data_IF_031851138636
#
_entry.id   IF_031851138636
#
_cell.length_a   1.000
_cell.length_b   1.000
_cell.length_c   1.000
_cell.angle_alpha   90.00
_cell.angle_beta   90.00
_cell.angle_gamma   90.00
#
_symmetry.space_group_name_H-M   'P 1'
#
loop_
_entity.id
_entity.type
_entity.pdbx_description
1 polymer ?
#
# COMPACT_ATOMS: atom_id res chain seq x y z
N UNK A 1 46.65 -22.85 45.87
CA UNK A 1 45.36 -22.70 45.51
C UNK A 1 45.31 -22.04 44.49
N UNK A 2 44.92 -22.09 43.26
CA UNK A 2 44.93 -21.43 42.33
C UNK A 2 43.08 -21.23 42.16
N UNK A 3 42.85 -19.98 41.95
CA UNK A 3 41.21 -19.69 41.92
C UNK A 3 41.16 -19.07 40.60
N UNK A 4 40.35 -19.93 39.59
CA UNK A 4 39.97 -20.34 37.93
C UNK A 4 38.67 -18.68 38.65
N UNK A 5 38.89 -18.31 37.83
CA UNK A 5 37.26 -17.12 37.39
C UNK A 5 37.04 -17.46 35.94
N UNK A 6 35.38 -18.16 36.04
CA UNK A 6 34.98 -18.27 35.03
C UNK A 6 34.22 -17.12 34.42
N UNK A 7 34.41 -16.34 33.49
CA UNK A 7 33.54 -15.47 33.09
C UNK A 7 32.82 -15.60 31.85
N UNK A 8 31.74 -15.95 31.85
CA UNK A 8 30.28 -16.22 31.51
C UNK A 8 29.85 -15.17 30.86
N UNK A 9 30.19 -15.25 28.85
CA UNK A 9 29.77 -14.37 28.33
C UNK A 9 28.25 -14.51 28.08
N UNK A 10 27.15 -13.73 28.67
CA UNK A 10 26.22 -13.70 28.16
C UNK A 10 26.29 -12.84 26.93
N UNK A 11 25.89 -13.64 25.43
CA UNK A 11 25.31 -13.39 24.40
C UNK A 11 23.84 -12.49 24.62
N UNK A 12 23.54 -11.48 24.36
CA UNK A 12 22.52 -10.81 24.39
C UNK A 12 22.07 -10.93 22.86
N UNK A 13 21.39 -11.48 22.67
CA UNK A 13 20.93 -11.57 20.86
C UNK A 13 19.84 -10.59 20.52
N UNK A 14 20.07 -9.48 19.84
CA UNK A 14 18.98 -8.37 19.78
C UNK A 14 18.14 -9.07 18.88
N UNK A 15 16.94 -9.82 19.41
CA UNK A 15 15.57 -9.88 18.32
C UNK A 15 15.78 -8.47 17.76
N UNK A 16 16.34 -7.83 16.39
CA UNK A 16 16.17 -7.13 15.47
C UNK A 16 14.45 -7.45 14.88
N UNK A 17 13.50 -6.43 15.54
CA UNK A 17 12.05 -6.74 14.86
C UNK A 17 12.15 -5.64 14.14
N UNK A 18 11.56 -6.03 13.27
CA UNK A 18 11.01 -5.12 11.82
C UNK A 18 10.70 -3.85 12.01
N UNK A 19 11.10 -3.07 12.00
CA UNK A 19 10.28 -1.72 12.10
C UNK A 19 8.91 -2.13 11.25
N UNK A 20 7.66 -1.59 12.09
CA UNK A 20 6.77 -1.39 11.30
C UNK A 20 6.39 -0.27 9.53
N UNK A 21 6.30 -1.11 8.74
CA UNK A 21 5.88 -0.03 7.65
C UNK A 21 5.43 1.34 8.25
N UNK A 22 6.02 2.50 7.48
CA UNK A 22 5.52 3.37 7.74
C UNK A 22 5.16 4.52 6.90
N UNK A 23 4.35 5.57 6.55
CA UNK A 23 3.55 5.85 5.61
C UNK A 23 4.46 6.78 5.20
N UNK A 24 5.60 7.12 6.27
CA UNK A 24 6.67 8.37 6.08
C UNK A 24 7.32 7.27 4.80
N UNK A 25 7.80 6.08 4.94
CA UNK A 25 8.91 5.10 4.37
C UNK A 25 7.93 5.12 2.66
N UNK A 26 6.91 4.95 2.48
CA UNK A 26 5.80 4.51 0.96
C UNK A 26 6.33 6.16 0.64
N UNK A 27 5.80 7.45 1.30
CA UNK A 27 6.20 8.72 0.14
C UNK A 27 7.61 9.00 0.12
N UNK A 28 8.65 8.72 1.11
CA UNK A 28 9.81 8.72 0.40
C UNK A 28 10.58 7.97 -0.70
N UNK A 29 9.82 6.89 -0.87
CA UNK A 29 10.18 5.70 -2.02
C UNK A 29 9.80 6.78 -3.27
N UNK A 30 8.34 6.64 -3.33
CA UNK A 30 8.05 7.30 -4.53
C UNK A 30 8.44 8.95 -5.02
N UNK A 31 8.82 9.67 -3.19
CA UNK A 31 9.54 11.47 -4.43
C UNK A 31 11.29 11.01 -4.27
N UNK A 32 11.68 10.14 -4.25
CA UNK A 32 12.82 9.90 -4.86
C UNK A 32 13.22 9.74 -5.88
N UNK A 33 12.11 9.53 -6.90
CA UNK A 33 12.09 9.57 -8.21
C UNK A 33 12.12 10.85 -8.64
N UNK A 34 11.73 11.86 -7.72
CA UNK A 34 11.01 13.00 -8.47
C UNK A 34 12.10 14.17 -7.79
N UNK A 35 12.45 15.15 -8.88
CA UNK A 35 13.16 16.26 -8.00
C UNK A 35 12.83 16.72 -6.78
N UNK A 36 11.32 17.61 -7.27
CA UNK A 36 10.58 18.37 -5.67
C UNK A 36 9.40 17.67 -5.52
N UNK A 37 9.37 18.22 -4.58
CA UNK A 37 7.75 18.03 -3.61
C UNK A 37 7.74 19.95 -3.78
N UNK A 38 6.34 19.90 -4.19
CA UNK A 38 5.16 21.38 -3.98
C UNK A 38 3.89 20.47 -3.44
N UNK A 39 3.01 22.14 -2.55
CA UNK A 39 1.89 22.23 -2.12
C UNK A 39 1.00 22.08 -3.43
N UNK A 40 0.30 20.74 -3.54
CA UNK A 40 -1.00 21.26 -4.96
C UNK A 40 -1.62 22.16 -4.75
N UNK A 41 -2.28 23.10 -5.46
CA UNK A 41 -3.07 24.01 -5.87
C UNK A 41 -4.31 23.86 -6.64
N UNK A 42 -4.56 22.04 -6.41
CA UNK A 42 -5.84 21.75 -7.06
C UNK A 42 -6.70 21.20 -5.85
N UNK A 43 -8.07 21.49 -6.05
CA UNK A 43 -8.94 21.14 -5.00
C UNK A 43 -9.66 19.96 -5.09
N UNK A 44 -9.71 19.10 -3.52
CA UNK A 44 -10.10 17.55 -3.83
C UNK A 44 -11.11 17.31 -4.50
N UNK A 45 -12.30 18.02 -4.29
CA UNK A 45 -13.48 18.31 -4.30
C UNK A 45 -13.80 18.26 -6.12
N UNK A 46 -12.70 19.10 -6.41
CA UNK A 46 -12.75 18.93 -7.81
C UNK A 46 -12.12 17.41 -8.71
N UNK A 47 -11.24 16.69 -7.84
CA UNK A 47 -10.76 15.54 -8.35
C UNK A 47 -11.23 14.40 -8.55
N UNK A 48 -11.67 13.66 -9.16
CA UNK A 48 -12.34 12.45 -8.86
C UNK A 48 -11.27 11.21 -9.50
N UNK A 49 -11.02 11.20 -8.22
CA UNK A 49 -9.69 9.65 -8.12
C UNK A 49 -10.37 8.22 -8.58
N UNK A 50 -11.57 8.21 -8.70
CA UNK A 50 -12.29 6.89 -9.35
C UNK A 50 -11.36 6.22 -10.87
N UNK A 51 -11.04 6.59 -11.28
CA UNK A 51 -9.95 6.21 -12.62
C UNK A 51 -8.45 5.70 -12.25
N UNK A 52 -8.20 6.11 -11.29
CA UNK A 52 -6.76 6.01 -10.65
C UNK A 52 -6.72 4.61 -9.82
N UNK A 53 -8.42 4.60 -8.57
CA UNK A 53 -8.59 3.50 -7.82
C UNK A 53 -8.93 2.46 -8.88
N UNK A 54 -9.56 2.33 -9.50
CA UNK A 54 -9.90 1.06 -10.28
C UNK A 54 -9.37 0.86 -11.88
N UNK A 55 -7.98 1.26 -11.81
CA UNK A 55 -7.26 1.21 -12.66
C UNK A 55 -6.95 -0.63 -12.99
N UNK A 56 -6.89 -1.07 -14.08
CA UNK A 56 -7.22 -2.34 -14.34
C UNK A 56 -6.30 -3.22 -14.94
N UNK A 57 -5.31 -2.20 -15.41
CA UNK A 57 -4.41 -3.16 -16.25
C UNK A 57 -3.30 -3.94 -15.05
N UNK A 58 -3.28 -3.24 -13.81
CA UNK A 58 -2.80 -3.96 -12.70
C UNK A 58 -2.84 -4.68 -11.60
N UNK A 59 -2.61 -5.64 -10.92
CA UNK A 59 -3.45 -6.24 -10.30
C UNK A 59 -2.55 -5.49 -9.04
N UNK A 60 -3.82 -5.63 -7.76
CA UNK A 60 -3.03 -5.41 -6.11
C UNK A 60 -2.44 -6.52 -5.64
N UNK A 61 -1.32 -6.51 -5.04
CA UNK A 61 -0.28 -7.67 -4.44
C UNK A 61 -0.13 -6.78 -3.11
N UNK A 62 0.05 -8.10 -2.16
CA UNK A 62 0.22 -7.11 -0.94
C UNK A 62 0.79 -8.81 0.17
N UNK A 63 0.90 -8.06 0.81
CA UNK A 63 1.10 -9.31 2.44
C UNK A 63 0.39 -8.92 3.26
N UNK A 64 0.00 -10.10 4.86
CA UNK A 64 -0.56 -9.53 5.66
C UNK A 64 0.46 -10.63 6.75
N UNK A 65 0.49 -10.05 7.82
CA UNK A 65 0.87 -10.89 8.85
C UNK A 65 2.58 -11.03 8.82
N UNK A 66 2.55 -11.59 9.79
CA UNK A 66 4.54 -12.20 10.24
C UNK A 66 4.93 -12.93 9.27
N UNK A 67 4.35 -13.97 8.83
CA UNK A 67 4.67 -15.18 7.68
C UNK A 67 4.36 -14.22 6.38
N UNK A 68 3.88 -13.07 5.96
CA UNK A 68 3.46 -12.45 4.97
C UNK A 68 2.34 -13.07 3.83
N UNK A 69 1.51 -13.69 4.33
CA UNK A 69 0.71 -14.37 3.55
C UNK A 69 0.61 -13.42 2.04
N UNK A 70 0.40 -13.88 1.53
CA UNK A 70 -0.17 -13.54 -0.18
C UNK A 70 -1.53 -12.95 0.06
N UNK A 71 -1.54 -11.72 0.19
CA UNK A 71 -2.62 -11.15 -0.10
C UNK A 71 -2.65 -11.04 -1.26
N UNK A 72 -4.40 -10.95 -1.78
CA UNK A 72 -4.76 -10.35 -3.34
C UNK A 72 -6.37 -9.22 -2.85
N UNK A 73 -6.26 -7.71 -3.11
CA UNK A 73 -6.92 -7.20 -2.80
C UNK A 73 -7.68 -6.78 -4.22
N UNK A 74 -9.07 -6.75 -4.54
CA UNK A 74 -9.75 -5.92 -6.06
C UNK A 74 -11.02 -5.59 -5.37
N UNK A 75 -10.67 -4.03 -5.89
CA UNK A 75 -11.67 -3.56 -6.22
C UNK A 75 -13.20 -3.64 -7.37
N UNK A 76 -14.35 -3.97 -6.70
CA UNK A 76 -15.45 -3.70 -7.48
C UNK A 76 -16.41 -2.88 -8.13
N UNK A 77 -16.70 -1.98 -6.76
CA UNK A 77 -17.26 -0.48 -6.97
C UNK A 77 -16.12 0.53 -6.48
N UNK A 78 -16.23 1.77 -6.82
CA UNK A 78 -15.48 2.87 -6.48
C UNK A 78 -16.85 3.82 -6.47
N UNK A 79 -17.07 4.74 -5.64
CA UNK A 79 -18.13 5.78 -6.31
C UNK A 79 -17.48 7.24 -5.23
N UNK A 80 -17.27 8.09 -5.66
CA UNK A 80 -17.12 9.72 -5.14
C UNK A 80 -18.32 9.98 -4.14
N UNK A 81 -18.65 10.48 -3.25
CA UNK A 81 -19.96 10.70 -2.57
C UNK A 81 -20.13 12.60 -2.75
N UNK A 82 -21.11 12.37 -3.11
CA UNK A 82 -22.08 13.45 -3.85
C UNK A 82 -21.73 14.52 -2.87
N UNK A 83 -21.87 14.42 -1.11
CA UNK A 83 -22.06 15.17 -0.18
C UNK A 83 -20.54 15.55 0.49
N UNK A 84 -19.74 14.74 0.30
CA UNK A 84 -18.34 14.75 0.72
C UNK A 84 -17.35 14.27 -0.44
N UNK A 85 -16.91 15.10 -1.04
CA UNK A 85 -16.25 14.91 -2.29
C UNK A 85 -14.80 14.71 -1.94
N UNK A 86 -14.23 14.57 -0.91
CA UNK A 86 -12.87 13.60 -0.64
C UNK A 86 -13.36 12.14 -0.03
N UNK A 87 -14.52 11.40 0.13
CA UNK A 87 -15.26 10.55 0.32
C UNK A 87 -15.11 9.53 -0.53
N UNK A 88 -15.04 8.19 -0.91
CA UNK A 88 -15.06 6.90 -1.34
C UNK A 88 -15.69 5.98 -1.11
N UNK A 89 -16.80 5.63 -1.53
CA UNK A 89 -17.38 4.10 -0.78
C UNK A 89 -17.12 3.24 -1.87
N UNK A 90 -16.18 2.20 -1.02
CA UNK A 90 -15.76 1.10 -2.34
C UNK A 90 -16.26 -0.44 -1.72
N UNK A 91 -15.94 -1.10 -2.79
CA UNK A 91 -16.83 -2.23 -2.32
C UNK A 91 -15.77 -3.50 -3.01
N UNK A 92 -15.34 -4.71 -3.29
CA UNK A 92 -14.34 -5.55 -3.76
C UNK A 92 -14.33 -6.93 -2.67
N UNK A 93 -13.35 -7.73 -2.77
CA UNK A 93 -12.70 -8.65 -2.23
C UNK A 93 -11.33 -8.64 -2.16
N UNK A 94 -10.98 -9.69 -1.34
CA UNK A 94 -9.51 -10.05 -0.27
C UNK A 94 -9.84 -11.07 -0.86
N UNK A 95 -8.48 -12.08 -0.69
CA UNK A 95 -7.70 -12.84 -0.92
C UNK A 95 -6.75 -12.86 -0.08
N UNK A 96 -6.55 -14.02 0.64
CA UNK A 96 -5.70 -14.69 1.53
C UNK A 96 -4.70 -16.04 1.50
N UNK A 97 -4.25 -16.50 0.59
CA UNK A 97 -4.07 -17.82 0.28
C UNK A 97 -5.48 -18.12 -0.37
N UNK A 98 -5.88 -18.95 0.10
CA UNK A 98 -7.07 -19.46 -0.49
C UNK A 98 -8.91 -19.37 -0.38
N UNK A 99 -8.30 -18.27 0.94
CA UNK A 99 -9.68 -17.45 1.24
C UNK A 99 -10.00 -16.07 1.20
N UNK A 100 -11.23 -16.28 0.09
CA UNK A 100 -12.03 -14.98 -0.34
C UNK A 100 -12.73 -14.37 0.74
N UNK A 101 -12.73 -13.22 1.06
CA UNK A 101 -14.06 -12.32 1.64
C UNK A 101 -14.31 -10.88 1.00
N UNK A 102 -16.04 -11.15 0.63
CA UNK A 102 -16.14 -9.72 0.34
C UNK A 102 -16.08 -8.48 1.73
N UNK A 103 -15.62 -7.13 0.45
CA UNK A 103 -15.61 -6.34 2.02
C UNK A 103 -16.20 -4.74 1.47
N UNK A 104 -16.86 -4.11 1.89
CA UNK A 104 -17.43 -2.56 2.03
C UNK A 104 -16.10 -1.77 2.67
N UNK A 105 -16.63 -0.37 1.86
CA UNK A 105 -15.65 0.54 3.27
C UNK A 105 -15.47 1.90 2.87
N UNK A 106 -14.87 2.71 2.71
CA UNK A 106 -14.34 4.12 2.86
C UNK A 106 -12.58 4.37 2.38
N UNK A 107 -12.25 5.24 1.52
CA UNK A 107 -11.01 6.23 1.38
C UNK A 107 -11.71 7.31 1.13
N UNK A 108 -11.17 7.91 2.29
CA UNK A 108 -10.80 9.28 2.34
C UNK A 108 -9.66 10.13 1.59
N UNK A 109 -9.69 11.05 1.14
CA UNK A 109 -8.37 11.52 0.63
C UNK A 109 -8.55 13.16 1.23
N UNK A 110 -7.27 13.21 2.09
CA UNK A 110 -7.17 14.30 2.89
C UNK A 110 -6.14 15.49 2.08
N UNK A 111 -5.16 14.63 1.21
CA UNK A 111 -4.12 15.97 1.29
C UNK A 111 -3.48 15.27 -0.32
N UNK A 112 -3.25 16.39 -1.06
CA UNK A 112 -2.22 16.37 -2.33
C UNK A 112 -1.11 17.03 -2.63
N UNK A 113 -0.20 16.49 -3.19
CA UNK A 113 0.39 17.20 -3.49
C UNK A 113 1.19 16.99 -4.57
N UNK A 114 1.88 18.28 -5.00
CA UNK A 114 2.49 17.86 -6.56
C UNK A 114 4.15 17.89 -6.55
N UNK A 115 4.21 17.07 -7.61
CA UNK A 115 5.47 16.43 -8.12
C UNK A 115 6.54 16.93 -9.00
N UNK A 116 7.44 17.15 -9.12
CA UNK A 116 8.21 17.72 -9.84
C UNK A 116 8.95 16.96 -10.90
N UNK A 117 8.95 16.50 -12.05
CA UNK A 117 9.91 15.65 -12.61
C UNK A 117 11.05 16.51 -13.15
N UNK A 118 11.94 15.83 -13.73
CA UNK A 118 13.19 16.83 -14.27
C UNK A 118 13.19 16.08 -16.08
N UNK A 119 12.41 14.97 -16.06
CA UNK A 119 12.26 14.48 -17.52
C UNK A 119 10.94 15.01 -18.18
N UNK A 120 10.49 15.10 -19.21
CA UNK A 120 9.61 15.24 -20.49
C UNK A 120 8.62 14.53 -19.87
N UNK A 121 7.43 14.76 -19.31
CA UNK A 121 6.12 13.77 -19.47
C UNK A 121 5.33 14.17 -20.63
N UNK A 122 4.48 13.13 -20.99
CA UNK A 122 2.68 13.80 -20.87
C UNK A 122 1.88 13.95 -20.81
N UNK A 123 2.00 14.61 -19.35
CA UNK A 123 1.40 15.13 -18.21
C UNK A 123 1.48 16.57 -17.90
N UNK A 124 0.41 17.12 -18.06
CA UNK A 124 0.54 18.61 -17.50
C UNK A 124 0.96 18.89 -15.91
N UNK A 125 0.53 17.81 -14.94
CA UNK A 125 1.12 17.84 -13.37
C UNK A 125 0.71 16.35 -13.11
N UNK A 126 1.52 16.35 -12.48
CA UNK A 126 1.56 14.98 -11.87
C UNK A 126 2.27 14.92 -9.82
N UNK A 127 1.52 13.89 -9.58
CA UNK A 127 1.50 14.18 -7.63
C UNK A 127 0.94 12.88 -7.02
N UNK A 128 0.95 13.21 -5.69
CA UNK A 128 0.51 12.12 -5.26
C UNK A 128 -1.22 12.58 -3.87
N UNK A 129 -1.79 11.55 -4.02
CA UNK A 129 -2.84 12.01 -3.00
C UNK A 129 -2.64 10.93 -1.60
N UNK A 130 -2.73 11.62 -0.29
CA UNK A 130 -2.86 10.88 0.63
C UNK A 130 -3.99 10.60 1.22
N UNK A 131 -4.33 9.30 1.85
CA UNK A 131 -5.74 9.61 2.61
C UNK A 131 -5.92 8.36 3.61
N UNK A 132 -6.60 7.89 3.98
CA UNK A 132 -7.49 6.86 5.06
C UNK A 132 -8.18 5.59 4.55
N UNK A 133 -7.83 4.40 4.87
CA UNK A 133 -8.81 3.62 4.55
C UNK A 133 -9.38 2.91 5.41
N UNK A 134 -10.82 2.45 5.34
CA UNK A 134 -11.83 1.75 6.18
C UNK A 134 -12.23 0.35 5.48
N UNK A 135 -12.26 -0.63 5.53
CA UNK A 135 -12.46 -1.82 4.97
C UNK A 135 -12.81 -2.69 5.96
N UNK A 136 -14.52 -2.88 5.88
CA UNK A 136 -15.50 -3.89 6.77
C UNK A 136 -15.39 -5.62 5.90
N UNK A 137 -14.88 -6.61 5.87
CA UNK A 137 -15.09 -7.70 5.79
C UNK A 137 -17.03 -7.87 6.34
N UNK A 138 -18.09 -8.32 5.65
CA UNK A 138 -19.45 -8.27 6.20
C UNK A 138 -19.49 -9.77 6.38
N UNK A 139 -19.56 -10.48 5.61
CA UNK A 139 -19.62 -12.06 5.01
C UNK A 139 -19.51 -12.63 6.37
N UNK A 140 -20.55 -13.64 6.70
CA UNK A 140 -20.47 -14.65 8.04
C UNK A 140 -20.30 -15.73 7.68
N UNK A 141 -18.28 -15.31 7.89
CA UNK A 141 -17.61 -16.28 7.51
C UNK A 141 -16.33 -16.01 8.31
N UNK A 142 -15.26 -17.65 8.83
CA UNK A 142 -14.59 -16.97 9.56
C UNK A 142 -13.79 -16.31 9.24
N UNK A 143 -12.58 -16.39 10.12
CA UNK A 143 -11.55 -15.15 9.62
C UNK A 143 -11.94 -13.97 8.34
N UNK A 144 -13.05 -13.01 9.59
CA UNK A 144 -13.18 -11.75 8.58
C UNK A 144 -12.67 -10.66 9.49
N UNK A 145 -12.75 -9.85 9.41
CA UNK A 145 -11.69 -8.47 9.75
C UNK A 145 -12.00 -6.86 9.48
N UNK A 146 -11.69 -6.07 9.86
CA UNK A 146 -11.18 -4.97 9.73
C UNK A 146 -10.07 -4.19 8.89
N UNK A 147 -9.81 -4.05 7.81
CA UNK A 147 -8.48 -3.50 7.46
C UNK A 147 -8.51 -2.07 7.54
N UNK A 148 -7.85 -1.14 8.03
CA UNK A 148 -7.56 0.06 8.16
C UNK A 148 -5.93 0.21 8.12
N UNK A 149 -5.92 1.89 7.43
CA UNK A 149 -4.78 2.39 7.58
C UNK A 149 -4.58 3.85 6.18
N UNK A 150 -3.41 4.05 5.81
CA UNK A 150 -3.00 4.97 4.86
C UNK A 150 -2.97 4.23 4.05
N UNK A 151 -3.59 5.33 2.82
CA UNK A 151 -3.14 5.35 1.17
C UNK A 151 -2.52 6.33 0.08
N UNK A 152 -1.24 5.77 -0.18
CA UNK A 152 -0.90 6.84 -1.33
C UNK A 152 -1.20 6.59 -2.28
N UNK A 153 -1.59 7.56 -3.45
CA UNK A 153 -1.77 7.33 -4.94
C UNK A 153 -0.75 7.97 -5.63
N UNK A 154 -0.37 7.22 -6.82
CA UNK A 154 0.26 8.29 -7.82
C UNK A 154 -0.43 8.91 -9.12
N UNK A 155 -1.11 10.35 -9.17
CA UNK A 155 -1.83 10.86 -10.05
C UNK A 155 -1.11 11.63 -11.17
N UNK A 156 -1.71 11.44 -12.16
CA UNK A 156 -1.65 12.65 -13.11
C UNK A 156 -2.52 13.12 -13.72
N UNK A 157 -2.77 14.46 -14.44
CA UNK A 157 -3.53 15.27 -14.82
C UNK A 157 -2.91 14.91 -16.80
N UNK A 158 -3.50 14.62 -17.34
CA UNK A 158 -3.45 14.43 -18.88
C UNK A 158 -3.67 15.53 -19.28
N UNK A 159 -3.07 15.83 -20.64
CA UNK A 159 -2.81 17.03 -21.38
C UNK A 159 -4.10 17.75 -21.93
N UNK A 160 -5.13 16.84 -21.71
CA UNK A 160 -6.38 16.92 -21.74
C UNK A 160 -7.36 17.45 -20.46
N UNK A 161 -6.86 17.23 -19.58
CA UNK A 161 -7.03 18.07 -18.44
C UNK A 161 -7.85 16.88 -17.55
N UNK A 162 -7.89 15.19 -17.95
CA UNK A 162 -8.50 14.24 -17.30
C UNK A 162 -7.65 13.99 -16.44
N UNK A 163 -8.33 13.69 -15.10
CA UNK A 163 -6.92 12.51 -14.09
C UNK A 163 -6.95 11.63 -14.20
N UNK A 164 -5.71 10.71 -14.61
CA UNK A 164 -5.63 9.58 -14.79
C UNK A 164 -4.33 9.07 -13.43
N UNK A 165 -4.17 7.55 -13.75
CA UNK A 165 -3.36 6.76 -13.51
C UNK A 165 -1.65 7.36 -13.39
N UNK A 166 -1.08 7.68 -12.67
CA UNK A 166 0.41 8.34 -12.78
C UNK A 166 1.74 6.25 -13.35
N UNK A 167 1.40 6.57 -14.45
CA UNK A 167 2.43 5.31 -14.80
C UNK A 167 3.84 4.95 -15.44
N UNK A 168 4.05 6.62 -15.43
CA UNK A 168 5.55 6.93 -15.93
C UNK A 168 6.82 6.45 -15.74
N UNK A 169 6.45 5.87 -14.06
CA UNK A 169 7.61 5.52 -13.69
C UNK A 169 7.28 4.11 -13.24
N UNK A 170 6.45 2.98 -13.82
CA UNK A 170 6.23 2.19 -13.74
C UNK A 170 7.15 1.00 -14.17
N UNK A 171 7.86 0.97 -15.02
CA UNK A 171 9.63 0.00 -14.81
C UNK A 171 10.69 0.65 -14.04
N UNK A 172 10.22 1.72 -13.49
CA UNK A 172 11.85 1.82 -12.47
C UNK A 172 11.88 1.15 -11.25
N UNK A 173 12.61 1.18 -10.66
CA UNK A 173 12.71 0.14 -9.31
C UNK A 173 13.26 1.48 -8.38
N UNK A 174 12.39 1.41 -7.22
CA UNK A 174 11.29 0.21 -6.69
C UNK A 174 9.95 0.66 -6.54
N UNK A 175 9.54 1.68 -7.81
CA UNK A 175 8.30 1.91 -7.73
C UNK A 175 7.14 0.71 -7.59
N UNK A 176 6.00 1.93 -7.44
CA UNK A 176 5.44 1.04 -6.71
C UNK A 176 4.09 1.96 -6.75
N UNK A 177 2.65 1.49 -7.02
CA UNK A 177 1.33 2.50 -6.98
C UNK A 177 0.17 2.44 -6.47
N UNK A 178 -0.87 2.89 -5.51
CA UNK A 178 -1.77 2.99 -4.98
C UNK A 178 -1.59 1.91 -4.15
N UNK A 179 -0.67 2.48 -3.07
CA UNK A 179 -0.11 1.67 -1.79
C UNK A 179 -0.94 2.10 -0.44
N UNK A 180 -1.54 1.06 -0.18
CA UNK A 180 -1.73 0.73 1.40
C UNK A 180 -1.35 -0.38 2.47
N UNK A 181 -1.43 0.61 3.48
CA UNK A 181 -0.22 0.10 4.53
C UNK A 181 -1.46 0.29 5.47
N UNK A 182 -1.43 -0.53 6.27
CA UNK A 182 -2.07 -0.56 7.81
C UNK A 182 -2.30 -1.83 8.70
N UNK A 183 -3.34 -2.01 9.20
CA UNK A 183 -3.38 -3.25 9.61
C UNK A 183 -4.79 -4.03 9.62
N UNK A 184 -5.05 -4.85 9.72
CA UNK A 184 -6.08 -6.16 9.40
C UNK A 184 -6.62 -6.77 11.20
N UNK A 185 -7.91 -6.16 11.33
CA UNK A 185 -8.19 -6.76 12.58
C UNK A 185 -9.44 -7.51 12.45
N UNK A 186 -8.90 -8.66 13.36
CA UNK A 186 -9.60 -10.22 13.44
C UNK A 186 -11.11 -9.76 14.02
N UNK A 187 -12.62 -9.88 13.71
CA UNK A 187 -13.81 -9.60 13.94
C UNK A 187 -13.80 -10.86 15.18
N UNK A 188 -13.43 -12.21 15.11
CA UNK A 188 -13.64 -13.05 16.25
C UNK A 188 -12.80 -12.85 16.95
N UNK A 189 -11.01 -12.97 16.90
CA UNK A 189 -10.63 -13.17 18.00
C UNK A 189 -10.02 -11.79 18.14
N UNK A 190 -10.34 -10.71 18.27
CA UNK A 190 -9.37 -9.18 17.92
C UNK A 190 -8.06 -9.08 17.79
N UNK A 191 -7.19 -10.19 16.80
CA UNK A 191 -6.30 -10.42 16.94
C UNK A 191 -5.59 -9.47 15.93
N UNK A 192 -4.74 -8.51 15.35
CA UNK A 192 -4.19 -7.82 14.78
C UNK A 192 -2.74 -7.77 13.78
N UNK A 193 -3.19 -7.66 12.99
CA UNK A 193 -1.83 -8.00 11.99
C UNK A 193 -1.56 -6.56 11.00
N UNK A 194 0.03 -6.37 10.38
CA UNK A 194 0.18 -5.66 10.07
C UNK A 194 -0.34 -5.98 8.31
N UNK A 195 -0.68 -5.02 7.19
CA UNK A 195 -1.10 -5.33 5.93
C UNK A 195 -0.39 -4.53 4.86
N UNK A 196 -0.11 -4.75 4.32
CA UNK A 196 0.24 -4.00 2.80
C UNK A 196 0.33 -4.29 1.65
N UNK A 197 -0.31 -3.49 0.94
CA UNK A 197 -0.28 -3.61 -1.16
C UNK A 197 -0.34 -3.03 -1.63
N UNK A 198 0.04 -2.41 -2.80
CA UNK A 198 0.16 -1.74 -4.04
C UNK A 198 -0.52 -3.02 -5.27
N UNK A 199 0.12 -1.56 -6.48
CA UNK A 199 0.10 -2.39 -7.90
C UNK A 199 1.87 -2.15 -8.23
N UNK A 200 2.06 -3.56 -8.72
CA UNK A 200 3.30 -3.66 -9.12
C UNK A 200 4.45 -4.00 -8.21
N UNK A 201 4.52 -3.53 -6.62
CA UNK A 201 5.33 -4.12 -5.93
C UNK A 201 5.02 -3.85 -4.44
N UNK A 202 5.23 -4.71 -3.51
CA UNK A 202 4.67 -5.02 -2.08
C UNK A 202 5.21 -4.10 -1.69
N UNK A 203 4.33 -2.42 -1.13
CA UNK A 203 5.20 -1.73 0.24
C UNK A 203 5.82 -2.44 1.13
N UNK A 204 6.73 -1.84 1.45
CA UNK A 204 7.70 -2.52 3.30
C UNK A 204 7.84 -3.98 2.67
N UNK A 205 8.05 -4.73 1.86
CA UNK A 205 7.77 -5.86 1.35
C UNK A 205 8.91 -6.29 2.20
N UNK A 206 10.48 -5.98 2.39
CA UNK A 206 11.44 -6.47 3.88
C UNK A 206 12.26 -7.39 2.29
N UNK A 207 12.36 -8.57 2.85
CA UNK A 207 13.47 -9.89 2.09
C UNK A 207 12.12 -10.77 1.96
N UNK A 208 10.61 -10.76 1.75
CA UNK A 208 9.76 -10.67 0.74
C UNK A 208 10.26 -10.77 -0.70
N UNK A 209 10.31 -9.64 -1.26
CA UNK A 209 10.83 -9.05 -2.47
C UNK A 209 12.68 -9.27 -2.91
N UNK A 210 12.90 -9.78 -3.48
CA UNK A 210 14.28 -10.24 -4.12
C UNK A 210 14.67 -9.71 -5.31
N UNK A 211 13.78 -9.21 -6.39
CA UNK A 211 13.69 -9.13 -7.11
C UNK A 211 14.93 -7.31 -7.81
N UNK A 212 15.48 -7.48 -8.48
CA UNK A 212 16.12 -6.09 -8.79
C UNK A 212 14.93 -4.99 -9.67
N UNK A 213 14.63 -5.72 -10.57
CA UNK A 213 13.86 -4.87 -11.60
C UNK A 213 12.08 -4.87 -11.58
N UNK A 214 11.85 -6.40 -11.00
CA UNK A 214 10.39 -6.64 -11.12
C UNK A 214 10.26 -7.07 -9.36
N UNK A 215 9.15 -7.63 -8.98
CA UNK A 215 8.51 -7.92 -8.01
C UNK A 215 8.98 -9.57 -8.53
N UNK A 216 9.87 -9.79 -7.06
CA UNK A 216 9.89 -11.60 -7.22
C UNK A 216 10.34 -12.37 -5.99
N UNK A 217 8.79 -13.07 -5.44
CA UNK A 217 8.77 -13.34 -3.77
C UNK A 217 10.06 -14.01 -3.39
N UNK A 218 10.68 -13.84 -2.77
CA UNK A 218 12.08 -14.90 -1.56
C UNK A 218 10.99 -16.36 -1.59
N UNK A 219 12.01 -17.51 -2.31
CA UNK A 219 11.25 -18.60 -1.95
C UNK A 219 11.17 -19.37 -1.20
N UNK A 220 11.58 -18.94 0.31
CA UNK A 220 10.57 -19.32 1.76
C UNK A 220 9.76 -18.90 1.76
N UNK A 221 8.84 -17.76 1.40
CA UNK A 221 7.57 -17.18 1.59
C UNK A 221 6.41 -17.74 0.16
N UNK A 222 6.73 -19.06 -0.68
CA UNK A 222 5.98 -19.83 -1.43
C UNK A 222 5.29 -20.79 -0.81
N UNK A 223 5.69 -20.88 0.55
CA UNK A 223 4.70 -22.13 0.96
C UNK A 223 3.30 -20.90 1.92
N UNK A 224 3.58 -19.84 1.70
CA UNK A 224 2.48 -18.85 1.99
C UNK A 224 1.61 -18.29 0.67
N UNK A 225 1.45 -18.94 -0.09
CA UNK A 225 0.81 -18.55 -1.55
C UNK A 225 1.73 -17.62 -2.20
N UNK A 226 3.15 -17.35 -2.32
CA UNK A 226 3.48 -16.47 -3.21
C UNK A 226 3.84 -17.60 -4.43
#
# INVERSE_FOLDING_TARGET
>A
MKIFFITTFVFITSLAVAQPCSYKDLEQTITSLYTKIKPCNLSIAKMDFTPVLLYKETKFLGAIGIHKKRLVVQFTSIKKDNTQPSLYQVEGWTRVTKNTRKFRGTIVINTLKTLVNTEETDFKEEGIAEGNFLFDEYENLPAIGIFKGKVLLCWAISNKGNLEYNDFYEGADPYFNNAFIGTWTSKQTQKTQQVSWAHLRVPCSGDLDIGAGEFIPNKKYLKYGW
#
